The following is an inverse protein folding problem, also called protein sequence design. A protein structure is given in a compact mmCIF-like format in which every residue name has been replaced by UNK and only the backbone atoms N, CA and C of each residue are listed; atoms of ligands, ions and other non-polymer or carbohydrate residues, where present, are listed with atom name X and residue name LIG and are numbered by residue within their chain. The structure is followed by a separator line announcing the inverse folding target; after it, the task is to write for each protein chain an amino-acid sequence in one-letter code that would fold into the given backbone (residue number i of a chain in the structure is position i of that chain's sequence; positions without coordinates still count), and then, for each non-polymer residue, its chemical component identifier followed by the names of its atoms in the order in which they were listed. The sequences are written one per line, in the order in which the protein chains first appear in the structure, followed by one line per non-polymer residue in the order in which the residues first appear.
data_IF_984743831865
#
_entry.id   IF_984743831865
#
_cell.length_a   1.000
_cell.length_b   1.000
_cell.length_c   1.000
_cell.angle_alpha   90.00
_cell.angle_beta   90.00
_cell.angle_gamma   90.00
#
_symmetry.space_group_name_H-M   'P 1'
#
loop_
_entity.id
_entity.type
_entity.pdbx_description
1 polymer ?
#
# COMPACT_ATOMS: atom_id res chain seq x y z
N UNK A 1 -33.51 -1.11 -23.72
CA UNK A 1 -34.14 -1.41 -22.55
C UNK A 1 -33.04 -2.71 -21.49
N UNK A 2 -32.24 -2.41 -20.78
CA UNK A 2 -31.66 -3.91 -19.62
C UNK A 2 -32.51 -3.13 -18.37
N UNK A 3 -32.96 -4.43 -17.93
CA UNK A 3 -33.86 -4.45 -16.40
C UNK A 3 -32.81 -3.94 -15.39
N UNK A 4 -32.88 -3.19 -15.02
CA UNK A 4 -31.97 -3.01 -14.02
C UNK A 4 -32.68 -3.88 -12.56
N UNK A 5 -31.70 -4.33 -12.24
CA UNK A 5 -31.96 -6.13 -11.11
C UNK A 5 -31.95 -5.29 -10.11
N UNK A 6 -33.51 -4.88 -8.97
CA UNK A 6 -33.59 -4.48 -8.24
C UNK A 6 -32.82 -5.90 -7.54
N UNK A 7 -31.39 -5.71 -6.75
CA UNK A 7 -31.57 -6.81 -5.92
C UNK A 7 -31.13 -5.93 -4.37
N UNK A 8 -32.99 -6.11 -4.04
CA UNK A 8 -33.49 -6.12 -2.88
C UNK A 8 -33.08 -7.44 -1.95
N UNK A 9 -32.33 -7.85 -1.36
CA UNK A 9 -31.67 -8.48 -0.48
C UNK A 9 -32.16 -8.85 0.85
N UNK A 10 -32.20 -10.28 1.50
CA UNK A 10 -32.67 -9.95 2.76
C UNK A 10 -31.89 -9.40 3.66
N UNK A 11 -32.18 -8.44 4.47
CA UNK A 11 -31.69 -7.05 5.69
C UNK A 11 -30.99 -7.78 7.00
N UNK A 12 -30.87 -9.45 6.88
CA UNK A 12 -30.87 -9.73 8.43
C UNK A 12 -29.36 -10.15 8.46
N UNK A 13 -28.64 -10.03 7.47
CA UNK A 13 -27.23 -10.05 7.52
C UNK A 13 -26.36 -8.86 6.49
N UNK A 14 -26.63 -7.94 6.04
CA UNK A 14 -26.68 -6.42 4.98
C UNK A 14 -25.33 -6.15 6.36
N UNK A 15 -24.20 -5.26 5.47
CA UNK A 15 -23.53 -4.42 6.55
C UNK A 15 -23.73 -3.12 5.87
N UNK A 16 -24.12 -2.61 7.31
CA UNK A 16 -24.96 -1.16 7.37
C UNK A 16 -22.85 -0.23 7.10
N UNK A 17 -23.50 1.12 6.20
CA UNK A 17 -22.29 2.17 6.20
C UNK A 17 -22.59 3.22 7.47
N UNK A 18 -21.88 3.66 8.10
CA UNK A 18 -21.47 4.68 8.92
C UNK A 18 -22.19 5.74 8.32
N UNK A 19 -23.31 6.31 8.97
CA UNK A 19 -23.93 7.77 8.75
C UNK A 19 -23.12 9.16 8.75
N UNK A 20 -22.40 8.59 9.92
CA UNK A 20 -21.12 9.57 10.23
C UNK A 20 -19.64 9.27 9.61
N UNK A 21 -18.91 10.27 8.88
CA UNK A 21 -17.12 9.95 8.64
C UNK A 21 -16.32 11.06 9.45
N UNK A 22 -16.92 12.38 9.41
CA UNK A 22 -16.23 13.18 10.45
C UNK A 22 -16.83 14.09 11.32
N UNK A 23 -15.32 14.06 12.58
CA UNK A 23 -16.05 14.76 13.68
C UNK A 23 -15.77 16.10 13.98
N UNK A 24 -15.96 16.96 14.56
CA UNK A 24 -15.21 18.38 14.73
C UNK A 24 -14.97 18.30 15.74
N UNK A 25 -13.77 18.62 16.47
CA UNK A 25 -13.34 19.68 17.69
C UNK A 25 -12.70 20.91 17.22
N UNK A 26 -13.73 21.65 17.42
CA UNK A 26 -13.85 23.33 17.69
C UNK A 26 -13.82 23.59 15.31
N UNK A 27 -12.72 23.91 15.00
CA UNK A 27 -12.80 24.18 14.17
C UNK A 27 -12.43 22.66 13.29
N UNK A 28 -11.63 21.90 13.61
CA UNK A 28 -11.06 20.76 13.37
C UNK A 28 -11.21 19.60 12.86
N UNK A 29 -12.01 19.40 11.88
CA UNK A 29 -12.27 18.02 10.73
C UNK A 29 -11.69 17.09 11.16
N UNK A 30 -12.16 16.01 12.12
CA UNK A 30 -11.29 15.03 11.88
C UNK A 30 -12.41 13.92 11.21
N UNK A 31 -11.53 13.51 10.04
CA UNK A 31 -12.29 12.67 9.69
C UNK A 31 -11.80 10.86 9.05
N UNK A 32 -12.58 10.22 9.32
CA UNK A 32 -12.42 8.86 9.71
C UNK A 32 -11.54 7.99 9.00
N UNK A 33 -11.11 8.76 7.61
CA UNK A 33 -10.70 8.09 7.03
C UNK A 33 -8.85 8.03 7.11
N UNK A 34 -8.84 9.24 7.65
CA UNK A 34 -7.30 10.01 8.35
C UNK A 34 -7.28 9.06 9.17
N UNK A 35 -7.84 9.22 10.49
CA UNK A 35 -7.82 7.96 11.46
C UNK A 35 -7.40 6.51 11.35
N UNK A 36 -8.06 5.82 9.93
CA UNK A 36 -7.81 4.67 9.59
C UNK A 36 -6.60 4.75 8.90
N UNK A 37 -5.82 5.07 8.33
CA UNK A 37 -4.24 6.02 7.45
C UNK A 37 -3.52 6.03 8.80
N UNK A 38 -3.79 6.95 9.87
CA UNK A 38 -3.05 6.69 10.47
C UNK A 38 -2.61 5.37 11.52
N UNK A 39 -3.89 4.72 11.83
CA UNK A 39 -3.81 3.63 13.14
C UNK A 39 -3.05 2.47 11.91
N UNK A 40 -3.21 2.30 10.41
CA UNK A 40 -2.28 1.70 9.60
C UNK A 40 -1.07 1.47 9.62
N UNK A 41 -0.97 3.22 9.83
CA UNK A 41 0.64 3.57 9.24
C UNK A 41 1.13 3.03 10.76
N UNK A 42 0.76 3.28 12.12
CA UNK A 42 1.44 2.44 13.08
C UNK A 42 1.44 1.41 13.56
N UNK A 43 0.39 0.89 12.93
CA UNK A 43 0.58 -0.85 12.75
C UNK A 43 1.53 -1.31 11.59
N UNK A 44 1.40 -0.98 10.46
CA UNK A 44 2.88 -0.89 9.84
C UNK A 44 4.14 -0.48 10.70
N UNK A 45 4.43 0.38 11.53
CA UNK A 45 5.90 0.64 12.03
C UNK A 45 5.98 -0.34 12.82
N UNK A 46 5.13 -0.09 14.11
CA UNK A 46 4.96 -1.84 14.83
C UNK A 46 5.54 -2.70 14.39
N UNK A 47 4.77 -3.26 13.66
CA UNK A 47 5.44 -4.66 12.75
C UNK A 47 6.42 -4.90 12.00
N UNK A 48 7.03 -3.84 11.48
CA UNK A 48 7.91 -3.29 10.80
C UNK A 48 9.22 -3.67 11.92
N UNK A 49 8.96 -2.64 12.71
CA UNK A 49 10.53 -2.31 13.79
C UNK A 49 10.35 -4.19 14.98
N UNK A 50 9.24 -4.68 14.95
CA UNK A 50 9.52 -6.08 15.24
C UNK A 50 10.10 -7.31 14.33
N UNK A 51 9.74 -7.08 13.09
CA UNK A 51 10.25 -7.55 12.21
C UNK A 51 11.92 -7.63 12.04
N UNK A 52 12.12 -6.38 12.08
CA UNK A 52 13.20 -5.87 11.79
C UNK A 52 14.16 -6.11 12.76
N UNK A 53 14.11 -6.51 14.01
CA UNK A 53 14.33 -6.96 15.19
C UNK A 53 15.02 -8.36 14.83
N UNK A 54 13.80 -9.03 14.78
CA UNK A 54 13.85 -10.39 14.39
C UNK A 54 15.15 -11.05 13.10
N UNK A 55 15.15 -10.02 12.33
CA UNK A 55 16.48 -9.96 11.24
C UNK A 55 17.89 -9.75 12.15
N UNK A 56 17.76 -8.93 13.29
CA UNK A 56 19.07 -8.25 13.80
C UNK A 56 19.55 -7.01 13.28
N UNK A 57 18.48 -6.33 12.93
CA UNK A 57 18.34 -4.45 13.02
C UNK A 57 18.12 -4.01 14.02
N UNK A 58 18.60 -2.85 14.07
CA UNK A 58 17.96 -2.22 15.28
C UNK A 58 16.37 -1.56 14.88
N UNK A 59 15.79 -1.61 15.84
CA UNK A 59 14.17 -1.28 15.46
C UNK A 59 14.01 0.18 15.46
N UNK A 60 14.82 1.24 15.69
CA UNK A 60 15.40 2.49 15.85
C UNK A 60 15.12 2.75 14.22
N UNK A 61 16.29 2.05 13.65
CA UNK A 61 16.53 2.28 12.00
C UNK A 61 15.35 2.43 11.59
N UNK A 62 13.94 1.85 11.49
CA UNK A 62 12.96 2.04 11.24
C UNK A 62 12.73 3.54 11.11
N UNK A 63 12.32 4.02 12.28
CA UNK A 63 12.01 5.17 12.56
C UNK A 63 12.68 6.38 11.69
N UNK A 64 14.41 6.21 11.45
CA UNK A 64 15.19 6.85 10.74
C UNK A 64 15.24 6.82 9.34
N UNK A 65 14.69 5.38 9.04
CA UNK A 65 14.02 5.36 7.67
C UNK A 65 12.64 5.99 7.18
N UNK A 66 11.97 5.88 7.88
CA UNK A 66 10.64 6.64 7.92
C UNK A 66 10.89 8.36 7.45
N UNK A 67 11.92 8.63 8.45
CA UNK A 67 12.06 10.26 8.28
C UNK A 67 12.69 10.48 6.97
N UNK A 68 13.39 9.52 6.35
CA UNK A 68 13.35 10.05 4.47
C UNK A 68 12.13 9.75 4.10
N UNK A 69 11.76 8.65 4.35
CA UNK A 69 10.89 7.53 3.11
C UNK A 69 9.52 8.58 2.94
N UNK A 70 8.81 9.34 4.11
CA UNK A 70 7.46 9.97 4.50
C UNK A 70 7.63 11.64 3.79
N UNK A 71 9.11 12.31 3.68
CA UNK A 71 8.95 13.79 3.43
C UNK A 71 9.19 13.27 1.84
N UNK A 72 10.15 12.40 1.08
CA UNK A 72 10.21 12.57 -0.01
C UNK A 72 8.37 11.41 -0.65
N UNK A 73 7.79 11.03 0.09
CA UNK A 73 6.68 10.28 -0.46
C UNK A 73 5.88 11.90 -0.32
N UNK A 74 5.78 12.42 0.44
CA UNK A 74 4.69 13.75 0.23
C UNK A 74 5.38 14.54 -0.79
N UNK A 75 6.84 14.96 -1.10
CA UNK A 75 7.01 15.70 -2.41
C UNK A 75 6.62 14.68 -3.89
N UNK A 76 6.88 13.80 -3.98
CA UNK A 76 6.79 12.97 -5.22
C UNK A 76 5.21 12.80 -5.09
N UNK A 77 3.97 12.80 -3.93
CA UNK A 77 2.71 12.77 -4.50
C UNK A 77 2.62 14.11 -5.02
N UNK A 78 2.84 15.10 -4.56
CA UNK A 78 2.69 16.34 -5.07
C UNK A 78 3.39 16.72 -6.23
N UNK A 79 4.22 16.40 -6.80
CA UNK A 79 5.19 16.46 -8.16
C UNK A 79 4.36 15.68 -9.13
N UNK A 80 4.01 14.24 -8.87
CA UNK A 80 2.83 13.33 -9.51
C UNK A 80 1.62 14.08 -9.72
N UNK A 81 1.04 14.74 -8.71
CA UNK A 81 0.17 15.48 -9.12
C UNK A 81 0.04 16.56 -10.04
N UNK A 82 0.31 17.65 -9.80
CA UNK A 82 0.88 18.95 -10.60
C UNK A 82 1.44 18.01 -12.33
N UNK A 83 2.04 16.90 -12.09
CA UNK A 83 2.37 16.94 -13.44
C UNK A 83 0.94 15.75 -14.02
N UNK A 84 0.38 15.31 -13.47
CA UNK A 84 -0.99 14.69 -14.23
C UNK A 84 -1.86 15.74 -14.11
N UNK A 85 -2.17 16.88 -13.15
CA UNK A 85 -3.53 17.30 -13.42
C UNK A 85 -2.47 18.99 -13.44
N UNK A 86 -1.75 19.27 -15.11
CA UNK A 86 -1.25 20.75 -14.90
C UNK A 86 -2.35 21.80 -14.85
N UNK A 87 -3.55 21.88 -15.24
CA UNK A 87 -4.43 22.68 -15.64
C UNK A 87 -5.12 23.53 -14.83
N UNK A 88 -4.88 23.44 -13.35
CA UNK A 88 -4.93 23.93 -11.79
C UNK A 88 -3.62 25.00 -11.89
N UNK A 89 -2.49 24.93 -12.38
CA UNK A 89 -1.41 25.30 -11.93
C UNK A 89 -0.88 26.06 -13.19
N UNK A 90 -1.00 25.58 -14.47
CA UNK A 90 -0.10 26.14 -15.69
C UNK A 90 -1.85 26.12 -17.06
N UNK A 91 -2.73 26.23 -16.27
CA UNK A 91 -3.90 26.69 -17.44
C UNK A 91 -4.24 28.21 -17.32
N UNK A 92 -4.92 28.65 -18.17
CA UNK A 92 -5.36 30.00 -18.82
C UNK A 92 -5.75 30.97 -17.03
N UNK A 93 -6.95 29.90 -15.99
CA UNK A 93 -6.62 30.48 -15.01
C UNK A 93 -6.25 29.51 -13.79
N UNK A 94 -4.85 29.19 -14.17
CA UNK A 94 -4.31 28.36 -13.44
C UNK A 94 -3.11 29.30 -12.30
N UNK A 95 -2.91 28.80 -10.97
CA UNK A 95 -1.99 29.63 -9.90
C UNK A 95 -0.59 28.92 -9.76
N UNK A 96 0.51 29.20 -10.24
CA UNK A 96 1.40 28.55 -9.86
C UNK A 96 1.99 27.87 -8.95
N UNK A 97 1.74 29.15 -7.37
CA UNK A 97 1.64 28.82 -6.06
C UNK A 97 1.25 27.67 -5.60
N UNK A 98 0.09 27.53 -6.37
CA UNK A 98 -1.11 26.33 -5.73
C UNK A 98 0.04 24.94 -5.56
N UNK A 99 0.79 24.91 -7.11
CA UNK A 99 1.61 23.69 -7.08
C UNK A 99 2.48 23.12 -5.75
N UNK A 100 3.00 24.09 -4.19
CA UNK A 100 3.55 24.06 -3.74
C UNK A 100 2.63 23.66 -2.24
N UNK A 101 1.38 24.32 -1.91
CA UNK A 101 0.51 24.01 -1.44
C UNK A 101 0.08 22.99 -1.15
N UNK A 102 0.59 21.56 -0.68
CA UNK A 102 0.12 20.49 -0.09
C UNK A 102 -0.88 19.87 0.45
N UNK A 103 -1.23 21.16 1.33
CA UNK A 103 -2.09 21.04 2.59
C UNK A 103 -3.68 21.08 1.72
N UNK A 104 -3.60 21.91 0.36
CA UNK A 104 -5.01 22.00 -0.03
C UNK A 104 -5.59 20.61 -0.78
N UNK A 105 -4.74 19.59 -0.47
CA UNK A 105 -4.89 18.46 -1.15
C UNK A 105 -4.04 18.00 -2.44
N UNK A 106 -4.56 16.59 -3.30
CA UNK A 106 -3.78 16.28 -4.80
C UNK A 106 -2.72 15.73 -4.11
N UNK A 107 -2.29 14.66 -3.44
CA UNK A 107 -1.28 13.87 -3.51
C UNK A 107 -1.38 12.51 -4.10
N UNK A 108 -1.01 12.37 -5.86
CA UNK A 108 -0.84 11.22 -6.57
C UNK A 108 0.16 9.89 -5.82
N UNK A 109 -1.02 9.00 -5.77
CA UNK A 109 -0.10 7.90 -4.89
C UNK A 109 0.98 7.20 -6.00
N UNK A 110 1.03 7.15 -7.16
CA UNK A 110 2.27 6.68 -7.54
C UNK A 110 3.89 7.51 -7.51
N UNK A 111 4.00 8.70 -7.33
CA UNK A 111 4.42 9.62 -6.97
C UNK A 111 4.94 9.36 -5.69
N UNK A 112 4.12 9.31 -5.38
CA UNK A 112 4.07 8.94 -2.82
C UNK A 112 4.89 8.01 -3.20
N UNK A 113 4.49 6.55 -4.04
CA UNK A 113 5.29 5.67 -3.90
C UNK A 113 6.57 5.53 -4.58
N UNK A 114 7.17 6.01 -5.69
CA UNK A 114 8.09 6.02 -6.06
C UNK A 114 9.44 7.18 -5.65
N UNK A 115 9.13 8.49 -5.03
CA UNK A 115 10.47 9.25 -4.02
C UNK A 115 10.23 8.39 -2.59
N UNK A 116 8.75 7.81 -2.01
CA UNK A 116 9.14 7.43 -0.82
C UNK A 116 9.82 5.91 -0.94
N UNK A 117 10.08 5.10 -1.57
CA UNK A 117 11.28 4.09 -1.70
C UNK A 117 12.31 4.83 -2.24
N UNK A 118 12.43 5.96 -2.72
CA UNK A 118 13.87 6.79 -2.90
C UNK A 118 14.34 6.78 -1.70
N UNK A 119 13.11 7.89 -0.92
CA UNK A 119 13.41 8.16 0.85
C UNK A 119 13.95 7.22 1.61
N UNK A 120 13.34 6.29 1.43
CA UNK A 120 13.55 4.36 2.05
C UNK A 120 14.76 3.81 1.99
N UNK A 121 15.15 4.19 0.28
CA UNK A 121 16.54 3.77 -0.08
C UNK A 121 17.73 4.58 0.86
N UNK A 122 17.61 5.66 0.38
CA UNK A 122 18.67 6.86 1.20
C UNK A 122 18.64 6.71 3.08
N UNK A 123 17.74 6.38 3.68
CA UNK A 123 17.16 6.05 4.86
C UNK A 123 18.30 4.90 5.33
N UNK A 124 18.28 3.66 4.07
CA UNK A 124 18.65 2.54 4.92
C UNK A 124 20.24 2.96 4.26
N UNK A 125 20.51 3.32 3.66
CA UNK A 125 21.87 4.00 3.11
C UNK A 125 22.25 4.81 4.41
N UNK A 126 21.89 5.53 5.22
CA UNK A 126 22.50 6.26 6.26
C UNK A 126 22.92 5.70 6.89
N UNK A 127 21.52 4.65 7.54
CA UNK A 127 21.59 3.80 8.29
C UNK A 127 22.91 2.52 8.22
N UNK A 128 23.31 2.41 7.15
CA UNK A 128 24.19 1.37 6.48
C UNK A 128 23.68 -0.10 6.37
N UNK A 129 22.06 -0.07 6.30
CA UNK A 129 21.36 -1.66 6.26
C UNK A 129 20.83 -1.69 4.79
N UNK A 130 20.67 -2.87 4.75
CA UNK A 130 19.95 -3.77 3.51
C UNK A 130 19.19 -3.21 3.25
N UNK A 131 18.58 -2.19 2.28
CA UNK A 131 17.44 -1.69 1.74
C UNK A 131 16.69 -3.10 1.76
N UNK A 132 16.72 -4.13 0.57
CA UNK A 132 16.27 -5.63 0.28
C UNK A 132 15.79 -6.32 1.83
N UNK A 133 16.06 -6.41 2.89
CA UNK A 133 15.97 -6.76 3.90
C UNK A 133 14.60 -6.20 4.70
N UNK A 134 15.25 -4.71 4.42
CA UNK A 134 14.12 -3.72 4.72
C UNK A 134 12.90 -3.70 4.44
N UNK A 135 12.63 -3.97 2.96
CA UNK A 135 11.49 -4.22 2.17
C UNK A 135 10.68 -5.42 2.48
N UNK A 136 11.76 -6.45 2.81
CA UNK A 136 11.30 -7.73 3.75
C UNK A 136 10.37 -7.55 5.26
N UNK A 137 11.05 -7.01 5.96
CA UNK A 137 10.44 -6.87 6.83
C UNK A 137 9.07 -5.99 6.65
N UNK A 138 9.42 -4.78 5.90
CA UNK A 138 8.33 -3.69 5.77
C UNK A 138 7.25 -4.44 5.32
N UNK A 139 7.20 -5.13 3.86
CA UNK A 139 5.92 -6.15 3.38
C UNK A 139 4.74 -6.15 3.88
N UNK A 140 4.78 -7.31 5.14
CA UNK A 140 3.57 -7.80 5.76
C UNK A 140 2.47 -6.44 6.09
N UNK A 141 3.94 -5.35 7.07
CA UNK A 141 3.16 -3.97 7.57
C UNK A 141 2.18 -3.15 6.82
N UNK A 142 2.85 -3.13 5.34
CA UNK A 142 1.79 -2.71 4.12
C UNK A 142 0.91 -3.28 4.01
N UNK A 143 0.95 -4.52 3.72
CA UNK A 143 -0.95 -5.15 3.78
C UNK A 143 -1.36 -4.64 5.05
N UNK A 144 -0.95 -5.17 5.95
CA UNK A 144 -2.27 -4.84 6.91
C UNK A 144 -2.33 -3.13 7.26
N UNK A 145 -1.49 -2.10 6.75
CA UNK A 145 -2.03 -0.59 6.67
C UNK A 145 -2.84 -0.46 5.42
N UNK A 146 -2.89 -1.03 4.22
CA UNK A 146 -3.46 -1.18 3.37
C UNK A 146 -5.03 -1.47 3.84
N UNK A 147 -5.48 -2.94 4.45
CA UNK A 147 -6.66 -3.34 4.95
C UNK A 147 -7.06 -2.82 5.57
N UNK A 148 -6.34 -1.75 6.64
CA UNK A 148 -6.78 -0.80 7.96
C UNK A 148 -7.36 0.42 7.11
N UNK A 149 -6.86 1.18 5.68
CA UNK A 149 -6.92 1.91 4.97
C UNK A 149 -8.51 2.16 4.48
N UNK A 150 -8.73 0.43 4.22
CA UNK A 150 -10.05 0.24 3.49
C UNK A 150 -11.11 0.71 4.27
N UNK A 151 -10.83 0.50 5.65
CA UNK A 151 -12.18 1.47 6.89
C UNK A 151 -12.66 2.59 6.48
N UNK A 152 -11.14 3.25 5.41
CA UNK A 152 -11.75 4.46 5.38
C UNK A 152 -12.40 4.87 3.96
N UNK A 153 -12.37 4.07 3.07
CA UNK A 153 -13.51 3.87 2.49
C UNK A 153 -14.74 3.15 2.53
N UNK A 154 -14.90 2.43 3.48
CA UNK A 154 -16.53 2.18 4.15
C UNK A 154 -17.02 3.34 5.09
N UNK A 155 -15.75 4.16 5.97
CA UNK A 155 -16.87 5.31 6.44
C UNK A 155 -17.32 6.57 5.46
N UNK A 156 -16.46 6.46 4.34
CA UNK A 156 -16.79 7.96 2.72
C UNK A 156 -17.60 6.97 2.29
N UNK A 157 -18.20 5.85 2.41
CA UNK A 157 -19.00 4.82 1.26
C UNK A 157 -18.94 4.88 0.38
N UNK A 158 -17.46 4.53 -0.18
CA UNK A 158 -17.11 4.59 -1.36
C UNK A 158 -16.26 3.47 -2.12
N UNK A 159 -15.85 3.62 -3.66
CA UNK A 159 -15.32 2.57 -4.03
C UNK A 159 -15.83 1.16 -4.14
N UNK A 160 -17.21 1.12 -3.80
CA UNK A 160 -18.11 -0.39 -3.52
C UNK A 160 -18.24 -1.32 -5.01
N UNK A 161 -18.34 -2.24 -5.12
CA UNK A 161 -18.88 -3.05 -6.39
C UNK A 161 -20.00 -3.12 -6.99
N UNK A 162 -20.09 -3.70 -7.85
CA UNK A 162 -21.56 -4.15 -8.54
C UNK A 162 -22.88 -4.72 -7.68
N UNK A 163 -23.93 -4.37 -7.85
CA UNK A 163 -25.22 -4.53 -6.80
C UNK A 163 -25.17 -6.00 -6.80
N UNK A 164 -25.77 -6.38 -5.41
CA UNK A 164 -25.47 -8.18 -5.26
C UNK A 164 -26.80 -8.43 -4.49
N UNK A 165 -27.16 -9.67 -4.51
CA UNK A 165 -27.91 -10.10 -3.66
C UNK A 165 -27.66 -11.10 -2.59
N UNK A 166 -26.43 -11.04 -2.27
CA UNK A 166 -26.06 -11.49 -1.27
C UNK A 166 -25.74 -11.00 0.50
N UNK A 167 -25.61 -11.78 1.25
CA UNK A 167 -26.98 -11.57 2.49
C UNK A 167 -26.36 -10.80 3.72
N UNK A 168 -24.56 -10.94 3.03
CA UNK A 168 -23.10 -9.65 3.46
C UNK A 168 -23.46 -8.68 2.57
N UNK A 169 -24.49 -8.41 2.00
CA UNK A 169 -24.48 -7.02 0.67
C UNK A 169 -23.95 -5.68 1.55
N UNK A 170 -23.14 -4.34 0.99
CA UNK A 170 -22.59 -3.45 2.11
C UNK A 170 -24.57 -2.56 1.63
N UNK A 171 -25.00 -1.96 2.58
CA UNK A 171 -25.89 -0.37 1.97
C UNK A 171 -25.04 0.24 1.75
N UNK A 172 -25.78 1.50 1.28
CA UNK A 172 -25.17 2.84 0.69
C UNK A 172 -26.08 3.64 0.83
N UNK A 173 -25.93 5.02 1.65
CA UNK A 173 -27.02 5.84 1.81
C UNK A 173 -27.19 6.52 0.37
N UNK A 174 -28.53 6.78 0.25
CA UNK A 174 -29.43 7.58 -0.69
C UNK A 174 -28.05 8.49 -1.24
N UNK A 175 -27.52 9.24 -0.30
CA UNK A 175 -26.74 10.49 -1.13
C UNK A 175 -25.12 10.25 -1.52
N UNK A 176 -25.34 9.03 -1.53
CA UNK A 176 -23.86 8.25 -2.10
C UNK A 176 -24.41 7.41 -3.21
N UNK A 177 -25.61 6.93 -3.56
CA UNK A 177 -26.12 5.91 -4.58
C UNK A 177 -25.67 6.30 -5.75
N UNK A 178 -25.03 5.87 -6.54
CA UNK A 178 -24.79 5.98 -8.41
C UNK A 178 -26.06 6.25 -8.81
N UNK A 179 -25.89 7.83 -9.55
CA UNK A 179 -27.05 7.35 -10.91
C UNK A 179 -27.81 5.80 -11.45
N UNK A 180 -29.17 5.80 -11.34
CA UNK A 180 -30.14 4.62 -11.45
C UNK A 180 -30.11 3.68 -11.02
N UNK A 181 -29.61 3.82 -9.68
CA UNK A 181 -29.86 2.51 -8.97
C UNK A 181 -30.85 3.03 -7.82
N UNK A 182 -32.04 1.95 -7.22
CA UNK A 182 -33.22 2.40 -6.28
C UNK A 182 -32.42 2.26 -4.53
N UNK A 183 -33.14 2.88 -3.96
CA UNK A 183 -32.83 3.02 -2.22
C UNK A 183 -33.29 1.76 -1.89
N UNK A 184 -32.04 1.54 -1.21
CA UNK A 184 -31.98 -0.05 -0.60
C UNK A 184 -31.64 -1.04 -1.36
N UNK A 185 -30.64 -0.18 -2.16
CA UNK A 185 -29.91 -1.40 -2.84
C UNK A 185 -28.78 -1.86 -2.16
N UNK A 186 -28.36 -3.43 -2.40
CA UNK A 186 -27.27 -3.77 -1.67
C UNK A 186 -25.98 -3.96 -2.92
N UNK A 187 -24.39 -3.12 -2.29
CA UNK A 187 -23.60 -3.38 -3.07
C UNK A 187 -22.26 -4.67 -2.27
N UNK A 188 -21.65 -5.07 -3.51
CA UNK A 188 -20.38 -6.15 -3.04
C UNK A 188 -19.45 -4.99 -2.07
N UNK A 189 -19.68 -5.36 -0.93
CA UNK A 189 -18.54 -4.56 0.03
C UNK A 189 -16.69 -4.73 -0.67
N UNK A 190 -16.37 -4.15 -1.68
CA UNK A 190 -15.10 -4.91 -1.87
C UNK A 190 -14.25 -3.87 -0.39
N UNK A 191 -14.04 -3.27 -0.12
CA UNK A 191 -13.51 -2.54 1.07
C UNK A 191 -12.99 -3.88 2.09
N UNK A 192 -14.12 -5.09 2.34
CA UNK A 192 -14.33 -6.09 3.01
C UNK A 192 -13.65 -6.65 2.60
N UNK A 193 -13.84 -6.96 1.20
CA UNK A 193 -13.16 -7.98 0.21
C UNK A 193 -11.64 -7.62 0.47
N UNK A 194 -11.12 -6.65 -0.21
CA UNK A 194 -9.51 -5.96 0.34
C UNK A 194 -8.83 -6.22 1.59
N UNK A 195 -9.91 -6.06 2.73
CA UNK A 195 -9.61 -5.95 4.43
C UNK A 195 -8.98 -7.30 4.06
N UNK A 196 -10.21 -8.31 4.26
CA UNK A 196 -10.01 -9.53 4.38
C UNK A 196 -8.61 -10.15 3.77
N UNK A 197 -8.38 -9.99 2.00
CA UNK A 197 -7.73 -10.40 1.55
C UNK A 197 -6.19 -9.79 1.83
N UNK A 198 -6.18 -8.45 2.16
CA UNK A 198 -4.70 -8.24 2.74
C UNK A 198 -4.30 -8.84 3.89
N UNK A 199 -4.97 -8.85 4.68
CA UNK A 199 -5.14 -9.32 6.19
C UNK A 199 -4.40 -10.96 6.22
N UNK A 200 -5.30 -11.81 5.39
CA UNK A 200 -4.59 -12.93 4.79
C UNK A 200 -3.22 -13.05 4.38
N UNK A 201 -3.17 -11.96 3.48
CA UNK A 201 -2.17 -12.35 2.57
C UNK A 201 -0.71 -11.35 3.33
N UNK A 202 -0.91 -11.09 4.90
CA UNK A 202 -0.12 -10.20 5.45
C UNK A 202 0.52 -11.72 6.36
N UNK A 203 -0.89 -12.09 6.72
CA UNK A 203 -0.28 -13.80 7.74
C UNK A 203 0.12 -14.89 7.01
N UNK A 204 -0.23 -15.19 5.47
CA UNK A 204 0.62 -15.95 4.66
C UNK A 204 1.66 -15.58 4.40
N UNK A 205 2.38 -14.09 4.39
CA UNK A 205 3.71 -13.54 3.69
C UNK A 205 4.52 -14.06 5.36
N UNK A 206 4.46 -13.45 6.18
CA UNK A 206 4.60 -14.05 7.43
C UNK A 206 4.90 -14.97 7.82
N UNK A 207 4.06 -16.06 7.58
CA UNK A 207 4.16 -17.09 7.37
C UNK A 207 5.54 -18.34 6.66
N UNK A 208 5.56 -17.79 5.56
CA UNK A 208 6.08 -18.16 4.38
C UNK A 208 7.62 -17.23 4.28
N UNK A 209 8.00 -16.12 4.72
CA UNK A 209 9.22 -16.30 5.30
C UNK A 209 9.59 -16.50 6.19
N UNK A 210 8.64 -16.99 7.65
CA UNK A 210 9.51 -17.73 8.59
C UNK A 210 9.67 -19.44 7.87
N UNK A 211 8.89 -19.77 7.42
CA UNK A 211 9.05 -21.41 7.22
C UNK A 211 9.85 -21.38 5.98
N UNK A 212 10.21 -20.76 4.62
CA UNK A 212 11.51 -20.91 3.89
C UNK A 212 12.24 -19.76 4.25
N UNK A 213 12.34 -18.98 5.51
CA UNK A 213 13.51 -18.63 5.55
C UNK A 213 14.28 -17.48 4.73
N UNK A 214 12.77 -16.36 3.97
CA UNK A 214 12.68 -15.60 2.87
C UNK A 214 14.15 -14.42 3.23
N UNK A 215 14.40 -14.13 2.00
CA UNK A 215 15.15 -13.19 2.44
C UNK A 215 15.35 -12.09 0.72
N UNK A 216 16.37 -10.92 1.05
CA UNK A 216 17.07 -10.45 -0.43
C UNK A 216 16.19 -10.04 -0.84
N UNK A 217 14.62 -9.16 -0.49
CA UNK A 217 13.62 -9.12 -1.15
C UNK A 217 12.62 -9.52 -2.00
N UNK A 218 12.73 -11.51 -1.30
CA UNK A 218 11.62 -12.04 -1.71
C UNK A 218 10.38 -11.88 -1.15
N UNK A 219 10.43 -11.38 -0.08
CA UNK A 219 8.87 -11.02 1.06
C UNK A 219 8.49 -9.66 0.02
N UNK A 220 9.20 -8.38 -0.23
CA UNK A 220 8.56 -7.29 -0.77
C UNK A 220 8.18 -8.42 -2.28
N UNK A 221 8.71 -8.79 -2.92
CA UNK A 221 8.05 -9.30 -4.49
C UNK A 221 6.65 -10.23 -4.04
N UNK A 222 7.27 -11.35 -3.20
CA UNK A 222 5.90 -11.69 -2.62
C UNK A 222 4.40 -11.07 -2.37
N UNK A 223 4.82 -10.08 -1.75
CA UNK A 223 3.90 -8.74 -1.08
C UNK A 223 3.46 -8.53 -2.43
N UNK A 224 3.97 -8.00 -3.49
CA UNK A 224 3.62 -7.08 -4.55
C UNK A 224 2.74 -8.18 -5.41
N UNK A 225 3.02 -9.52 -5.82
CA UNK A 225 2.03 -10.45 -5.84
C UNK A 225 1.06 -10.78 -5.36
N UNK A 226 0.67 -10.94 -4.40
CA UNK A 226 -0.44 -10.94 -3.24
C UNK A 226 -1.21 -10.00 -3.43
N UNK A 227 -0.72 -8.71 -3.54
CA UNK A 227 -1.52 -7.55 -3.47
C UNK A 227 -2.08 -7.92 -4.96
N UNK A 228 -1.29 -8.03 -5.85
CA UNK A 228 -1.63 -8.11 -7.41
C UNK A 228 -2.91 -9.13 -8.05
N UNK A 229 -2.92 -10.35 -7.60
CA UNK A 229 -3.76 -10.86 -7.89
C UNK A 229 -4.96 -10.76 -6.67
N UNK A 230 -5.54 -10.10 -5.86
CA UNK A 230 -6.24 -9.58 -5.24
C UNK A 230 -6.92 -8.40 -5.75
N UNK A 231 -6.03 -7.52 -6.33
CA UNK A 231 -6.40 -6.42 -7.44
C UNK A 231 -7.50 -7.17 -8.31
N UNK A 232 -6.71 -7.72 -9.12
CA UNK A 232 -7.41 -8.38 -10.45
C UNK A 232 -8.35 -8.55 -10.15
N UNK A 233 -9.02 -9.44 -9.41
CA UNK A 233 -10.75 -9.64 -9.39
C UNK A 233 -11.25 -9.13 -8.63
N UNK A 234 -11.05 -7.97 -7.34
CA UNK A 234 -11.77 -6.59 -6.28
C UNK A 234 -12.28 -5.86 -8.08
N UNK A 235 -11.37 -5.77 -8.62
CA UNK A 235 -11.21 -4.30 -9.87
C UNK A 235 -12.30 -4.27 -10.51
N UNK A 236 -12.16 -6.12 -10.84
CA UNK A 236 -13.55 -6.49 -12.23
C UNK A 236 -14.91 -6.48 -11.17
N UNK A 237 -14.90 -6.36 -9.70
CA UNK A 237 -16.11 -5.98 -9.10
C UNK A 237 -16.22 -4.29 -9.32
N UNK A 238 -15.40 -3.43 -9.35
CA UNK A 238 -16.10 -2.30 -8.75
C UNK A 238 -16.72 -1.43 -10.20
N UNK A 239 -17.69 -0.65 -9.87
CA UNK A 239 -18.50 0.08 -11.08
C UNK A 239 -18.08 1.79 -10.49
N UNK A 240 -17.21 2.14 -10.31
CA UNK A 240 -16.83 3.78 -10.43
C UNK A 240 -16.19 3.58 -11.47
N UNK A 241 -15.94 5.02 -11.96
CA UNK A 241 -15.17 5.28 -13.22
C UNK A 241 -13.81 5.05 -13.43
N UNK A 242 -13.58 4.36 -14.72
CA UNK A 242 -12.33 3.86 -15.14
C UNK A 242 -11.92 3.83 -15.95
N UNK A 243 -10.93 4.32 -16.79
CA UNK A 243 -10.23 3.90 -18.20
C UNK A 243 -10.40 2.48 -18.67
N UNK A 244 -10.83 2.26 -19.84
CA UNK A 244 -10.83 1.10 -20.30
C UNK A 244 -9.66 0.74 -21.58
N UNK A 245 -8.75 -0.42 -21.33
CA UNK A 245 -8.29 -0.70 -22.10
C UNK A 245 -8.53 -2.17 -22.26
N UNK A 246 -8.64 -2.74 -24.06
CA UNK A 246 -8.85 -3.50 -24.68
C UNK A 246 -10.48 -4.42 -23.60
N UNK A 247 -11.36 -3.84 -23.35
CA UNK A 247 -12.53 -3.99 -22.52
C UNK A 247 -11.86 -4.26 -21.11
N UNK A 248 -10.98 -3.91 -20.64
CA UNK A 248 -10.63 -4.60 -19.16
C UNK A 248 -10.10 -3.12 -18.29
N UNK A 249 -10.73 -2.65 -17.13
CA UNK A 249 -10.43 -1.30 -16.45
C UNK A 249 -8.58 -1.77 -16.51
N UNK A 250 -7.71 0.17 -16.77
CA UNK A 250 -6.18 -0.29 -16.81
C UNK A 250 -5.84 -1.09 -15.77
N UNK A 251 -6.09 -0.19 -14.26
CA UNK A 251 -5.97 -1.32 -13.80
C UNK A 251 -5.93 -2.74 -12.99
N UNK A 252 -6.79 -3.36 -13.75
CA UNK A 252 -6.25 -4.95 -14.35
C UNK A 252 -5.38 -5.13 -14.72
N UNK A 253 -5.11 -4.11 -16.21
CA UNK A 253 -3.76 -4.46 -16.74
C UNK A 253 -2.48 -4.34 -15.62
N UNK A 254 -2.27 -3.41 -15.16
CA UNK A 254 -1.56 -2.87 -14.32
C UNK A 254 -1.34 -4.14 -13.54
N UNK A 255 -2.32 -4.71 -12.72
CA UNK A 255 -1.98 -5.53 -11.95
C UNK A 255 -1.07 -6.37 -12.70
N UNK A 256 -1.92 -7.33 -13.52
CA UNK A 256 -1.14 -8.26 -14.99
C UNK A 256 0.64 -8.11 -14.41
N UNK A 257 0.71 -7.29 -15.37
CA UNK A 257 1.95 -6.87 -15.51
C UNK A 257 2.84 -6.68 -14.29
N UNK A 258 2.55 -5.97 -13.13
CA UNK A 258 3.05 -5.80 -12.21
C UNK A 258 3.11 -7.33 -11.43
N UNK A 259 2.30 -7.99 -11.66
CA UNK A 259 2.62 -9.86 -10.85
C UNK A 259 3.24 -10.66 -11.32
N UNK A 260 3.21 -10.57 -12.54
CA UNK A 260 4.16 -10.93 -13.80
C UNK A 260 5.78 -10.69 -13.22
N UNK A 261 5.86 -9.28 -13.51
CA UNK A 261 7.47 -9.14 -12.77
C UNK A 261 7.42 -9.19 -11.84
N UNK A 262 6.68 -8.99 -10.72
CA UNK A 262 7.31 -9.99 -8.91
C UNK A 262 6.95 -11.14 -9.05
N UNK A 263 6.60 -11.80 -9.83
CA UNK A 263 6.88 -13.16 -9.79
C UNK A 263 8.15 -13.71 -10.27
N UNK A 264 8.47 -13.15 -11.80
CA UNK A 264 9.78 -13.50 -12.25
C UNK A 264 10.96 -12.75 -11.05
N UNK A 265 10.46 -11.77 -10.67
CA UNK A 265 12.14 -11.05 -10.03
C UNK A 265 11.88 -12.47 -8.70
N UNK A 266 10.84 -12.85 -8.02
CA UNK A 266 10.63 -13.69 -6.92
C UNK A 266 11.79 -14.71 -7.39
N UNK A 267 11.18 -15.65 -8.42
CA UNK A 267 11.97 -16.40 -9.38
C UNK A 267 13.26 -16.41 -9.40
N UNK A 268 13.60 -15.52 -9.98
CA UNK A 268 15.16 -14.96 -10.30
C UNK A 268 16.32 -14.22 -8.82
N UNK A 269 15.93 -13.72 -7.91
CA UNK A 269 16.44 -13.47 -6.77
C UNK A 269 16.17 -14.89 -6.07
N UNK A 270 15.29 -15.62 -5.88
CA UNK A 270 15.44 -16.79 -5.58
C UNK A 270 16.63 -18.31 -5.76
N UNK A 271 17.06 -18.14 -7.24
CA UNK A 271 17.67 -18.52 -7.64
C UNK A 271 19.09 -17.98 -7.65
N UNK A 272 19.36 -16.65 -7.47
CA UNK A 272 20.58 -16.27 -7.46
C UNK A 272 20.97 -16.22 -5.73
N UNK A 273 20.43 -16.42 -4.83
CA UNK A 273 20.49 -15.85 -3.42
C UNK A 273 19.55 -16.65 -2.87
N UNK A 274 20.07 -17.77 -3.03
CA UNK A 274 19.29 -19.21 -1.48
C UNK A 274 19.26 -18.63 -0.65
N UNK A 275 17.97 -18.59 0.24
CA UNK A 275 17.79 -18.38 1.91
C UNK A 275 17.81 -16.91 2.19
N UNK A 276 18.17 -16.59 3.74
CA UNK A 276 17.83 -15.10 4.12
C UNK A 276 19.80 -14.72 4.09
N UNK A 277 19.39 -13.24 4.45
CA UNK A 277 20.69 -12.60 4.51
C UNK A 277 21.29 -12.98 6.04
N UNK A 278 22.34 -13.31 6.23
CA UNK A 278 23.29 -13.55 6.95
C UNK A 278 23.04 -12.29 7.95
N UNK A 279 23.20 -11.12 7.62
CA UNK A 279 23.48 -10.16 8.37
C UNK A 279 22.53 -8.97 7.89
N UNK A 280 21.99 -7.95 8.37
CA UNK A 280 20.93 -6.55 7.77
C UNK A 280 22.44 -5.49 7.39
N UNK A 281 23.46 -5.18 8.18
CA UNK A 281 24.17 -4.37 7.73
C UNK A 281 24.79 -4.65 7.15
N UNK A 282 25.32 -3.73 6.31
CA UNK A 282 25.99 -3.21 4.75
C UNK A 282 27.93 -3.25 5.21
N UNK A 283 27.81 -2.86 6.31
CA UNK A 283 29.37 -2.99 7.19
C UNK A 283 30.01 -4.11 7.19
N UNK A 284 29.83 -5.06 7.78
CA UNK A 284 30.08 -6.78 7.51
C UNK A 284 30.21 -6.97 6.55
N UNK A 285 29.88 -6.73 5.24
CA UNK A 285 30.44 -7.43 4.13
C UNK A 285 31.97 -6.51 3.49
N UNK A 286 32.27 -5.76 4.35
CA UNK A 286 33.79 -5.68 4.08
C UNK A 286 34.61 -7.24 5.02
N UNK A 287 35.38 -7.99 4.49
CA UNK A 287 36.20 -8.54 4.77
C UNK A 287 37.25 -8.48 5.50
N UNK A 288 37.67 -8.91 6.62
CA UNK A 288 38.87 -7.91 6.77
C UNK A 288 40.26 -8.61 5.96
N UNK A 289 40.71 -7.96 5.79
CA UNK A 289 41.77 -7.82 4.89
C UNK A 289 42.73 -7.09 5.35
N UNK A 290 42.44 -6.89 6.64
CA UNK A 290 43.38 -6.05 7.76
C UNK A 290 44.29 -7.12 8.64
N UNK A 291 44.82 -7.94 7.97
CA UNK A 291 45.43 -8.82 8.34
C UNK A 291 46.82 -9.69 8.04
N UNK A 292 47.45 -8.74 7.10
CA UNK A 292 48.88 -9.40 6.50
C UNK A 292 49.49 -9.05 7.15
N UNK A 293 50.29 -9.40 8.36
CA UNK A 293 51.70 -9.44 9.01
C UNK A 293 52.39 -8.70 8.67
N UNK A 294 53.19 -7.23 8.62
CA UNK A 294 54.72 -6.96 8.09
C UNK A 294 55.27 -8.10 8.45
N UNK A 295 56.16 -8.68 8.27
CA UNK A 295 57.64 -9.32 8.95
C UNK A 295 58.31 -8.34 9.59
N UNK A 296 58.41 -8.47 11.02
CA UNK A 296 59.82 -7.93 11.63
C UNK A 296 61.05 -7.53 10.94
N UNK A 297 61.63 -6.44 10.13
CA UNK A 297 63.23 -6.98 9.63
C UNK A 297 63.94 -6.42 11.18
N UNK A 298 64.34 -7.80 11.36
CA UNK A 298 65.11 -7.64 12.66
C UNK A 298 66.75 -8.74 11.94
N UNK A 299 67.90 -7.40 11.01
CA UNK A 299 68.89 -7.54 11.14
C UNK A 299 69.78 -6.97 10.61
#
# INVERSE_FOLDING_TARGET
MNGLVSAVGPLVASIPSPSQHTWYLGPFPLRAYALAILAGIAVAVWLTRKRWAERGGDPDDVLEIAFWAVPFGIVGGRLYHVISTPDPYWGPDGDPLKALRIWDGGLGIWGAIALGAVGAYIGCRRQKVSFAAFADALAPGLLLAQAIGRLGNWFNQELFGSATTLPWGLQISDQYLPAGYESGTLFHPTFLYELLWNVAAAFLLIYLDRRFRLGHGRVFWLYVLFYTLGRVWIEMLRIDTAELVLGLRLNVWTSILVGVGALIAFIVIGRRHPGREETVSLDAAEPEQAGAGRPDPGH
#
